data_IF_042994542702
#
_entry.id   IF_042994542702
#
_cell.length_a   1.000
_cell.length_b   1.000
_cell.length_c   1.000
_cell.angle_alpha   90.00
_cell.angle_beta   90.00
_cell.angle_gamma   90.00
#
_symmetry.space_group_name_H-M   'P 1'
#
loop_
_entity.id
_entity.type
_entity.pdbx_description
1 polymer ?
#
# COMPACT_ATOMS: atom_id res chain seq x y z
N UNK A 1 18.79 -7.83 11.94
CA UNK A 1 18.85 -6.91 10.55
C UNK A 1 18.86 -8.21 9.48
N UNK A 2 18.55 -7.99 8.26
CA UNK A 2 18.77 -9.11 7.23
C UNK A 2 19.46 -8.78 6.23
N UNK A 3 20.18 -8.59 5.22
CA UNK A 3 20.65 -8.50 4.04
C UNK A 3 20.10 -9.03 3.09
N UNK A 4 19.67 -8.23 2.23
CA UNK A 4 19.10 -8.67 0.55
C UNK A 4 19.88 -8.64 -0.25
N UNK A 5 19.67 -9.56 -1.35
CA UNK A 5 20.81 -9.64 -2.30
C UNK A 5 20.42 -8.19 -3.24
N UNK A 6 19.29 -7.97 -3.39
CA UNK A 6 18.41 -7.29 -4.12
C UNK A 6 18.19 -6.02 -3.46
N UNK A 7 18.05 -4.56 -4.30
CA UNK A 7 17.57 -3.44 -3.73
C UNK A 7 15.38 -3.86 -3.30
N UNK A 8 14.89 -3.81 -2.16
CA UNK A 8 13.63 -4.18 -2.29
C UNK A 8 13.12 -2.75 -2.19
N UNK A 9 11.61 -2.98 -2.61
CA UNK A 9 10.82 -2.24 -3.31
C UNK A 9 9.55 -2.19 -2.94
N UNK A 10 9.14 -3.74 -2.42
CA UNK A 10 7.24 -3.60 -2.37
C UNK A 10 7.68 -4.83 -0.69
N UNK A 11 6.78 -4.79 0.34
CA UNK A 11 6.76 -5.54 1.26
C UNK A 11 5.44 -5.95 1.85
N UNK A 12 4.88 -6.88 1.59
CA UNK A 12 3.68 -7.05 1.49
C UNK A 12 3.59 -8.51 2.68
N UNK A 13 2.20 -8.36 3.97
CA UNK A 13 2.48 -9.86 4.50
C UNK A 13 1.39 -10.92 3.79
N UNK A 14 2.02 -12.42 4.18
CA UNK A 14 1.45 -13.14 3.31
C UNK A 14 0.35 -13.50 4.76
N UNK A 15 1.00 -14.30 5.68
CA UNK A 15 0.21 -14.94 6.73
C UNK A 15 0.71 -14.06 8.32
N UNK A 16 0.57 -14.64 9.10
CA UNK A 16 0.69 -14.24 10.25
C UNK A 16 2.31 -14.09 10.76
N UNK A 17 3.27 -14.89 9.97
CA UNK A 17 4.65 -15.27 10.33
C UNK A 17 5.56 -15.37 9.29
N UNK A 18 4.68 -14.96 7.87
CA UNK A 18 5.62 -14.72 6.64
C UNK A 18 5.46 -13.69 6.17
N UNK A 19 6.26 -12.68 5.20
CA UNK A 19 5.98 -12.11 4.18
C UNK A 19 6.52 -12.28 2.72
N UNK A 20 6.24 -11.54 1.96
CA UNK A 20 6.36 -11.25 0.38
C UNK A 20 7.48 -10.49 0.37
N UNK A 21 8.60 -10.27 0.02
CA UNK A 21 9.43 -8.92 -0.32
C UNK A 21 9.41 -9.15 -2.02
N UNK A 22 9.83 -7.54 -2.79
CA UNK A 22 9.96 -7.87 -4.44
C UNK A 22 11.18 -6.82 -3.91
N UNK A 23 12.09 -7.28 -5.03
CA UNK A 23 12.82 -6.74 -5.51
C UNK A 23 13.51 -6.73 -6.18
N UNK A 24 14.30 -5.36 -6.78
CA UNK A 24 14.44 -5.12 -8.30
C UNK A 24 16.24 -5.67 -8.79
N UNK A 25 16.31 -6.71 -9.19
CA UNK A 25 17.54 -7.21 -9.58
C UNK A 25 18.33 -5.90 -10.21
N UNK A 26 19.91 -6.68 -9.91
CA UNK A 26 20.95 -5.93 -9.84
C UNK A 26 21.02 -5.42 -11.80
N UNK A 27 20.47 -6.13 -12.80
CA UNK A 27 20.72 -5.41 -14.21
C UNK A 27 19.29 -4.75 -14.51
N UNK A 28 18.20 -5.03 -13.30
CA UNK A 28 16.85 -4.17 -13.69
C UNK A 28 16.09 -4.58 -14.49
N UNK A 29 16.45 -5.44 -15.10
CA UNK A 29 15.35 -6.21 -16.41
C UNK A 29 14.14 -6.86 -15.87
N UNK A 30 14.41 -7.50 -14.11
CA UNK A 30 13.34 -8.19 -14.10
C UNK A 30 13.34 -7.91 -12.10
N UNK A 31 12.33 -8.64 -11.50
CA UNK A 31 12.20 -8.34 -9.82
C UNK A 31 12.13 -10.06 -9.27
N UNK A 32 12.90 -10.17 -8.44
CA UNK A 32 12.84 -10.99 -7.27
C UNK A 32 11.65 -10.75 -6.72
N UNK A 33 10.74 -11.71 -6.48
CA UNK A 33 9.51 -12.44 -5.58
C UNK A 33 10.42 -12.90 -4.42
N UNK A 34 10.57 -12.77 -2.96
CA UNK A 34 11.03 -13.88 -2.00
C UNK A 34 9.92 -13.53 -0.73
N UNK A 35 9.66 -15.30 -0.38
CA UNK A 35 8.67 -15.22 0.47
C UNK A 35 10.31 -15.49 1.92
N UNK A 36 10.10 -14.67 2.65
CA UNK A 36 10.46 -15.11 3.99
C UNK A 36 9.90 -15.37 4.78
N UNK A 37 10.19 -16.04 6.46
CA UNK A 37 9.64 -16.65 6.98
C UNK A 37 10.23 -15.90 8.50
N UNK A 38 9.31 -15.22 9.10
CA UNK A 38 10.35 -14.78 10.36
C UNK A 38 10.93 -15.34 11.67
N UNK A 39 11.95 -14.57 12.23
CA UNK A 39 12.38 -15.19 13.52
C UNK A 39 11.49 -16.04 14.38
N UNK A 40 11.48 -17.25 14.46
CA UNK A 40 10.41 -18.31 15.08
C UNK A 40 10.46 -17.66 16.57
N UNK A 41 11.48 -16.53 17.33
CA UNK A 41 11.45 -15.70 18.56
C UNK A 41 10.47 -14.54 18.69
N UNK A 42 10.31 -13.90 17.34
CA UNK A 42 9.38 -12.81 17.02
C UNK A 42 7.69 -13.33 17.14
N UNK A 43 7.56 -14.56 16.51
CA UNK A 43 5.99 -15.17 16.74
C UNK A 43 5.44 -15.62 17.86
N UNK A 44 6.78 -16.11 18.83
CA UNK A 44 5.97 -16.63 19.94
C UNK A 44 5.54 -16.11 21.06
N UNK A 45 4.95 -16.45 22.04
CA UNK A 45 4.13 -15.49 23.08
C UNK A 45 5.57 -15.17 23.60
N UNK A 46 5.97 -13.80 24.82
CA UNK A 46 6.92 -13.43 25.13
C UNK A 46 6.84 -14.31 26.51
N UNK A 47 6.43 -15.35 27.13
CA UNK A 47 6.41 -16.54 28.26
C UNK A 47 7.85 -17.29 27.24
N UNK A 48 7.65 -17.18 25.88
CA UNK A 48 8.56 -18.40 25.75
C UNK A 48 9.69 -18.42 24.59
N UNK A 49 10.13 -16.67 24.66
CA UNK A 49 10.62 -15.83 23.71
C UNK A 49 12.42 -16.67 23.96
N UNK A 50 12.65 -17.06 25.25
CA UNK A 50 13.88 -17.49 25.54
C UNK A 50 13.92 -19.22 25.11
N UNK A 51 12.75 -19.80 24.50
CA UNK A 51 13.23 -21.22 23.92
C UNK A 51 13.63 -21.26 22.90
N UNK A 52 13.49 -20.32 21.73
CA UNK A 52 13.39 -20.60 19.93
C UNK A 52 15.34 -19.84 20.50
N UNK A 53 16.29 -20.41 19.64
CA UNK A 53 17.06 -20.01 19.09
C UNK A 53 18.10 -19.61 17.95
N UNK A 54 16.03 -19.05 16.86
CA UNK A 54 16.16 -18.75 15.60
C UNK A 54 16.06 -17.19 15.94
N UNK A 55 17.11 -16.71 14.96
CA UNK A 55 17.00 -15.14 15.14
C UNK A 55 17.15 -14.68 13.80
N UNK A 56 16.93 -15.33 12.69
CA UNK A 56 17.08 -14.67 11.46
C UNK A 56 15.66 -15.06 10.68
N UNK A 57 15.58 -14.15 9.46
CA UNK A 57 14.59 -14.51 8.60
C UNK A 57 14.95 -16.03 7.79
N UNK A 58 14.03 -17.02 7.52
CA UNK A 58 14.45 -17.93 6.79
C UNK A 58 13.88 -17.62 5.69
N UNK A 59 14.39 -18.23 4.23
CA UNK A 59 13.97 -18.19 2.81
C UNK A 59 13.02 -19.40 2.80
N UNK A 60 11.92 -19.03 2.23
CA UNK A 60 10.63 -20.10 2.09
C UNK A 60 11.19 -20.56 1.03
N UNK A 61 10.76 -19.64 -0.01
CA UNK A 61 10.69 -20.13 -1.81
C UNK A 61 11.07 -18.11 -2.45
N UNK A 62 11.41 -18.61 -3.67
CA UNK A 62 11.90 -17.10 -4.25
C UNK A 62 11.65 -17.34 -5.94
N UNK A 63 11.41 -16.55 -6.61
CA UNK A 63 10.89 -16.73 -7.85
C UNK A 63 11.62 -15.25 -8.72
N UNK A 64 12.16 -14.97 -9.76
CA UNK A 64 12.65 -14.01 -10.73
C UNK A 64 11.34 -13.81 -11.62
N UNK A 65 10.70 -12.58 -11.50
CA UNK A 65 9.44 -12.51 -13.00
C UNK A 65 10.33 -12.01 -14.17
N UNK A 66 9.15 -11.81 -15.31
CA UNK A 66 10.09 -11.73 -16.87
C UNK A 66 10.42 -10.20 -16.78
N UNK A 67 9.40 -9.54 -15.89
CA UNK A 67 9.61 -7.57 -15.75
C UNK A 67 9.78 -7.69 -14.83
N UNK A 68 9.82 -5.70 -14.37
CA UNK A 68 9.97 -4.86 -13.13
C UNK A 68 8.39 -5.41 -12.95
N UNK A 69 8.25 -5.98 -11.61
CA UNK A 69 7.07 -5.65 -10.45
C UNK A 69 6.33 -4.29 -9.98
N UNK A 70 5.51 -4.01 -10.47
CA UNK A 70 4.86 -2.57 -10.24
C UNK A 70 4.26 -2.40 -9.53
N UNK A 71 3.31 -3.52 -9.19
CA UNK A 71 2.12 -3.91 -7.95
C UNK A 71 2.18 -5.27 -7.54
N UNK A 72 1.81 -5.75 -6.41
CA UNK A 72 2.18 -6.89 -5.49
C UNK A 72 0.92 -6.64 -4.44
N UNK A 73 0.06 -7.72 -4.35
CA UNK A 73 -0.58 -7.95 -3.24
C UNK A 73 -0.97 -9.45 -2.95
N UNK A 74 -1.43 -10.00 -1.63
CA UNK A 74 -1.47 -11.21 -1.22
C UNK A 74 -3.08 -11.96 -1.47
N UNK A 75 -2.67 -13.37 -1.78
CA UNK A 75 -4.12 -13.89 -1.62
C UNK A 75 -4.46 -14.15 -0.31
N UNK A 76 -5.16 -14.05 0.44
CA UNK A 76 -5.74 -14.85 1.82
C UNK A 76 -6.01 -16.12 1.42
N UNK A 77 -4.88 -17.70 2.26
CA UNK A 77 -4.73 -18.38 2.52
C UNK A 77 -4.16 -19.42 1.79
N UNK A 78 -4.14 -18.88 0.35
CA UNK A 78 -3.35 -19.96 -0.87
C UNK A 78 -1.76 -19.70 -0.84
N UNK A 79 -1.01 -18.87 -0.08
CA UNK A 79 0.36 -18.70 -0.44
C UNK A 79 0.90 -18.56 -1.58
N UNK A 80 -0.29 -17.44 -2.06
CA UNK A 80 -0.20 -16.90 -3.58
C UNK A 80 -0.41 -15.45 -3.44
N UNK A 81 0.91 -14.85 -4.58
CA UNK A 81 0.88 -13.37 -4.75
C UNK A 81 0.42 -13.10 -6.04
N UNK A 82 -0.49 -12.05 -6.32
CA UNK A 82 -1.34 -11.88 -7.48
C UNK A 82 -0.06 -10.21 -7.53
N UNK A 83 0.34 -10.06 -9.06
CA UNK A 83 1.19 -9.21 -9.34
C UNK A 83 1.06 -8.43 -10.78
N UNK A 84 1.36 -7.59 -10.99
CA UNK A 84 1.53 -6.43 -12.27
C UNK A 84 2.56 -6.49 -12.40
N UNK A 85 3.05 -6.25 -13.57
CA UNK A 85 4.52 -6.20 -14.38
C UNK A 85 4.53 -5.03 -15.14
N UNK A 86 5.73 -3.82 -14.98
CA UNK A 86 5.86 -3.34 -15.97
C UNK A 86 5.61 -3.20 -17.37
N UNK A 87 4.77 -2.70 -18.17
CA UNK A 87 4.86 -3.00 -20.14
C UNK A 87 3.93 -4.26 -20.38
N UNK A 88 3.47 -4.59 -19.19
CA UNK A 88 2.75 -6.32 -18.98
C UNK A 88 1.44 -5.99 -19.21
N UNK A 89 0.17 -6.57 -20.15
CA UNK A 89 -1.00 -6.69 -20.19
C UNK A 89 -1.38 -7.59 -18.73
N UNK A 90 -2.67 -7.20 -17.99
CA UNK A 90 -3.27 -8.46 -17.43
C UNK A 90 -1.81 -8.36 -16.20
N UNK A 91 -2.52 -9.99 -15.16
CA UNK A 91 -2.08 -10.23 -13.93
C UNK A 91 -1.83 -11.26 -14.06
N UNK A 92 -0.34 -11.69 -13.24
CA UNK A 92 -0.01 -12.60 -13.30
C UNK A 92 -0.08 -13.08 -11.57
N UNK A 93 -0.54 -14.45 -11.30
CA UNK A 93 -0.59 -15.83 -9.96
C UNK A 93 0.59 -16.43 -10.03
N UNK A 94 1.02 -16.31 -8.94
CA UNK A 94 2.68 -16.47 -8.33
C UNK A 94 2.37 -17.71 -6.98
N UNK A 95 2.51 -18.87 -7.30
CA UNK A 95 2.33 -19.54 -5.89
C UNK A 95 3.16 -20.29 -5.58
N UNK A 96 3.74 -19.06 -4.01
CA UNK A 96 4.70 -19.68 -3.40
C UNK A 96 5.22 -20.10 -2.47
N UNK A 97 4.03 -21.48 -2.27
CA UNK A 97 4.52 -22.79 -1.76
C UNK A 97 5.37 -23.58 -2.23
N UNK A 98 6.50 -23.90 -1.58
CA UNK A 98 7.22 -24.97 -2.21
C UNK A 98 7.29 -26.40 -1.33
N UNK A 99 6.01 -26.66 -1.66
CA UNK A 99 6.56 -28.00 -1.26
C UNK A 99 7.39 -29.64 -1.78
N UNK A 100 7.69 -29.16 -3.65
CA UNK A 100 8.19 -29.60 -4.21
C UNK A 100 9.56 -28.87 -4.68
N UNK A 101 10.59 -29.76 -5.06
CA UNK A 101 12.02 -29.38 -4.88
C UNK A 101 12.28 -28.60 -6.22
N UNK A 102 11.21 -27.95 -7.06
CA UNK A 102 11.47 -27.29 -8.18
C UNK A 102 11.63 -25.61 -7.93
N UNK A 103 12.20 -25.08 -8.91
CA UNK A 103 11.78 -23.13 -9.05
C UNK A 103 10.22 -23.02 -8.83
N UNK A 104 10.01 -22.32 -8.30
CA UNK A 104 8.33 -21.70 -8.04
C UNK A 104 8.69 -21.12 -9.81
N UNK A 105 7.48 -21.77 -10.75
CA UNK A 105 6.91 -20.94 -11.72
C UNK A 105 5.83 -20.11 -11.29
N UNK A 106 5.00 -19.52 -12.30
CA UNK A 106 3.71 -18.99 -12.34
C UNK A 106 3.09 -19.66 -12.33
N UNK A 107 1.87 -20.21 -11.63
CA UNK A 107 1.02 -20.88 -11.62
C UNK A 107 -0.59 -20.60 -12.62
N UNK A 108 -0.27 -19.37 -13.23
CA UNK A 108 -1.37 -18.64 -13.56
C UNK A 108 -1.36 -17.56 -14.00
N UNK A 109 -1.76 -16.92 -15.30
CA UNK A 109 -1.84 -15.55 -16.13
C UNK A 109 -3.76 -15.52 -16.45
N UNK A 110 -3.49 -14.72 -15.49
CA UNK A 110 -4.37 -13.87 -15.80
C UNK A 110 -4.90 -12.58 -16.77
N UNK A 111 -4.85 -13.07 -18.40
CA UNK A 111 -4.90 -12.55 -19.48
C UNK A 111 -6.04 -11.75 -19.39
N UNK A 112 -6.14 -10.82 -18.41
CA UNK A 112 -6.98 -9.45 -18.61
C UNK A 112 -6.27 -8.35 -19.95
N UNK A 113 -5.91 -8.14 -20.76
CA UNK A 113 -5.21 -7.49 -21.58
C UNK A 113 -5.53 -6.16 -21.91
N UNK A 114 -6.50 -5.74 -21.14
CA UNK A 114 -7.03 -4.05 -20.88
C UNK A 114 -6.76 -3.81 -19.41
N UNK A 115 -5.97 -4.19 -18.60
CA UNK A 115 -5.66 -4.06 -17.11
C UNK A 115 -4.56 -3.13 -16.91
N UNK A 116 -4.82 -1.66 -16.61
CA UNK A 116 -3.39 -0.93 -16.17
C UNK A 116 -2.59 -1.83 -15.14
N UNK A 117 -1.26 -1.43 -14.59
CA UNK A 117 -0.71 -2.16 -13.95
C UNK A 117 -1.26 -1.59 -12.20
N UNK A 118 -1.91 -0.80 -11.94
CA UNK A 118 -2.91 -0.66 -10.79
C UNK A 118 -3.85 -1.49 -10.78
N UNK A 119 -3.82 -2.34 -9.45
CA UNK A 119 -4.66 -3.27 -9.30
C UNK A 119 -5.09 -2.86 -7.59
N UNK A 120 -5.99 -3.29 -7.08
CA UNK A 120 -6.84 -3.83 -5.85
C UNK A 120 -7.82 -5.07 -5.60
N UNK A 121 -7.40 -5.75 -4.44
CA UNK A 121 -7.89 -6.95 -4.30
C UNK A 121 -8.96 -6.14 -3.43
N UNK A 122 -10.47 -6.41 -4.00
CA UNK A 122 -11.77 -6.35 -2.94
C UNK A 122 -11.97 -6.88 -1.93
N UNK A 123 -12.25 -9.06 -2.74
CA UNK A 123 -12.19 -9.89 -1.81
C UNK A 123 -11.22 -10.97 -2.06
N UNK A 124 -10.53 -11.42 -1.45
CA UNK A 124 -9.07 -12.32 -0.98
C UNK A 124 -9.93 -13.75 -1.02
N UNK A 125 -11.08 -13.89 -0.94
CA UNK A 125 -11.51 -15.69 -1.01
C UNK A 125 -11.97 -15.78 -2.71
N UNK A 126 -12.47 -14.76 -2.91
CA UNK A 126 -13.23 -14.84 -4.17
C UNK A 126 -12.46 -14.35 -5.55
N UNK A 127 -10.95 -13.76 -5.28
CA UNK A 127 -10.12 -13.15 -6.12
C UNK A 127 -11.10 -12.19 -6.84
N UNK A 128 -11.58 -11.39 -6.04
CA UNK A 128 -12.13 -10.20 -7.17
C UNK A 128 -11.18 -8.73 -6.70
N UNK A 129 -10.74 -8.36 -7.73
CA UNK A 129 -9.89 -7.32 -8.23
C UNK A 129 -10.59 -6.22 -8.66
N UNK A 130 -10.12 -4.53 -8.45
CA UNK A 130 -10.50 -3.45 -8.92
C UNK A 130 -9.43 -3.12 -9.84
N UNK A 131 -9.55 -2.73 -11.08
CA UNK A 131 -7.96 -1.96 -11.54
C UNK A 131 -8.92 -0.93 -12.36
N UNK A 132 -7.99 0.09 -13.00
CA UNK A 132 -8.03 0.87 -14.01
C UNK A 132 -8.23 0.03 -15.59
N UNK A 133 -8.37 0.75 -16.12
CA UNK A 133 -7.78 0.15 -17.80
C UNK A 133 -7.86 1.09 -18.60
N UNK A 134 -7.11 0.90 -19.72
CA UNK A 134 -7.09 1.82 -20.89
C UNK A 134 -8.05 2.65 -21.29
N UNK A 135 -9.53 2.11 -21.22
CA UNK A 135 -10.50 2.63 -21.70
C UNK A 135 -11.52 3.15 -20.75
N UNK A 136 -11.95 2.18 -19.91
CA UNK A 136 -12.99 2.35 -18.42
C UNK A 136 -12.25 2.82 -17.42
N UNK A 137 -12.72 3.51 -16.85
CA UNK A 137 -11.70 4.35 -15.81
C UNK A 137 -11.57 3.13 -14.17
N UNK A 138 -12.39 2.58 -14.02
CA UNK A 138 -12.71 1.39 -12.74
C UNK A 138 -13.71 0.42 -12.91
N UNK A 139 -13.20 -0.85 -13.09
CA UNK A 139 -13.50 -1.86 -13.31
C UNK A 139 -13.39 -3.31 -12.10
N UNK A 140 -14.34 -3.82 -11.82
CA UNK A 140 -14.39 -5.24 -10.86
C UNK A 140 -14.25 -6.34 -11.70
N UNK A 141 -13.11 -6.89 -11.66
CA UNK A 141 -12.67 -8.13 -11.88
C UNK A 141 -12.65 -9.43 -11.47
N UNK A 142 -13.46 -11.04 -11.73
CA UNK A 142 -13.22 -11.84 -10.75
C UNK A 142 -12.36 -12.59 -12.04
N UNK A 143 -11.10 -12.84 -11.00
CA UNK A 143 -9.76 -13.52 -11.27
C UNK A 143 -10.15 -14.95 -11.35
N UNK A 144 -10.96 -15.62 -10.77
CA UNK A 144 -11.17 -17.29 -11.26
C UNK A 144 -12.37 -17.22 -12.15
N UNK A 145 -12.83 -16.60 -12.61
CA UNK A 145 -13.64 -17.18 -14.31
C UNK A 145 -13.11 -15.95 -15.46
N UNK A 146 -12.36 -15.17 -15.08
CA UNK A 146 -11.61 -13.81 -15.75
C UNK A 146 -12.80 -13.29 -16.51
N UNK A 147 -13.98 -12.63 -15.73
CA UNK A 147 -15.00 -11.80 -16.15
C UNK A 147 -14.44 -10.50 -15.39
N UNK A 148 -15.23 -9.75 -16.05
CA UNK A 148 -15.90 -8.08 -15.70
C UNK A 148 -16.93 -8.57 -14.95
N UNK A 149 -17.19 -8.40 -14.00
CA UNK A 149 -18.54 -8.39 -12.73
C UNK A 149 -19.14 -6.66 -13.20
N UNK A 150 -18.47 -5.74 -12.86
CA UNK A 150 -19.28 -4.76 -12.79
C UNK A 150 -18.20 -3.25 -13.67
N UNK A 151 -18.89 -2.19 -13.64
CA UNK A 151 -17.72 -1.11 -14.03
C UNK A 151 -18.45 0.25 -13.22
N UNK A 152 -17.64 0.52 -12.69
CA UNK A 152 -17.86 2.07 -11.90
C UNK A 152 -17.54 3.11 -12.93
N UNK A 153 -19.09 3.64 -12.85
CA UNK A 153 -19.13 5.05 -14.10
C UNK A 153 -18.97 6.10 -12.80
N UNK A 154 -17.97 6.90 -13.02
CA UNK A 154 -17.34 7.56 -12.33
C UNK A 154 -17.49 9.23 -12.97
N UNK A 155 -18.27 9.65 -12.45
CA UNK A 155 -18.65 11.07 -12.84
C UNK A 155 -17.45 11.89 -12.49
N UNK A 156 -15.78 12.13 -12.47
CA UNK A 156 -15.43 13.04 -11.88
C UNK A 156 -15.36 14.34 -12.85
N UNK A 157 -15.84 15.38 -12.05
CA UNK A 157 -15.64 16.44 -12.10
C UNK A 157 -14.54 16.98 -11.88
N UNK A 158 -12.99 16.51 -12.62
CA UNK A 158 -12.06 17.68 -12.26
C UNK A 158 -12.07 18.40 -13.11
N UNK A 159 -11.94 19.20 -11.97
CA UNK A 159 -12.10 20.64 -11.89
C UNK A 159 -10.49 21.12 -12.78
N UNK A 160 -10.38 21.04 -14.26
CA UNK A 160 -9.42 21.64 -14.82
C UNK A 160 -8.86 22.99 -13.90
N UNK A 161 -7.64 22.60 -13.49
CA UNK A 161 -6.77 24.01 -12.84
C UNK A 161 -7.03 24.74 -13.95
N UNK A 162 -7.02 26.15 -13.15
CA UNK A 162 -7.30 27.34 -14.40
C UNK A 162 -5.52 27.46 -15.34
N UNK A 163 -5.51 26.35 -15.98
CA UNK A 163 -3.75 26.69 -17.39
C UNK A 163 -5.26 27.45 -18.08
N UNK A 164 -5.23 29.11 -18.07
CA UNK A 164 -5.42 30.01 -18.75
C UNK A 164 -5.55 29.94 -20.73
N UNK A 165 -6.50 28.97 -20.99
CA UNK A 165 -6.91 29.12 -22.75
C UNK A 165 -7.51 28.18 -22.61
N UNK A 166 -9.00 28.69 -23.17
CA UNK A 166 -9.99 28.41 -24.15
C UNK A 166 -11.41 28.69 -23.50
N UNK A 167 -11.77 29.84 -24.26
CA UNK A 167 -12.90 30.47 -24.12
C UNK A 167 -14.27 29.52 -25.23
N UNK A 168 -13.96 27.87 -24.56
CA UNK A 168 -14.98 27.31 -25.57
C UNK A 168 -15.50 26.06 -24.45
N UNK A 169 -15.90 26.45 -23.55
CA UNK A 169 -16.67 24.99 -22.57
C UNK A 169 -17.71 24.73 -22.66
N UNK A 170 -18.80 25.12 -23.78
CA UNK A 170 -20.05 24.57 -23.99
C UNK A 170 -20.53 23.55 -24.67
N UNK A 171 -19.30 23.18 -25.76
CA UNK A 171 -19.74 21.36 -26.25
C UNK A 171 -18.63 20.64 -26.46
N UNK A 172 -17.78 20.23 -25.30
CA UNK A 172 -17.39 19.09 -24.96
C UNK A 172 -17.50 18.46 -23.56
N UNK A 173 -18.19 17.00 -23.97
CA UNK A 173 -18.08 16.21 -23.17
C UNK A 173 -16.72 15.35 -23.54
N UNK A 174 -15.37 16.12 -23.96
CA UNK A 174 -14.43 15.60 -23.99
C UNK A 174 -14.08 15.07 -23.20
N UNK A 175 -13.45 13.66 -22.99
CA UNK A 175 -13.50 12.72 -21.80
C UNK A 175 -12.06 13.03 -20.73
N UNK A 176 -12.66 13.79 -20.22
CA UNK A 176 -11.72 14.13 -18.75
C UNK A 176 -10.60 12.91 -17.86
N UNK A 177 -11.31 11.68 -18.57
CA UNK A 177 -10.63 10.00 -17.85
C UNK A 177 -9.46 9.88 -18.21
N UNK A 178 -8.79 10.81 -19.34
CA UNK A 178 -7.44 10.24 -19.89
C UNK A 178 -6.42 10.95 -18.67
N UNK A 179 -6.63 11.99 -18.49
CA UNK A 179 -5.71 12.71 -17.86
C UNK A 179 -5.54 12.76 -16.14
N UNK A 180 -6.78 12.23 -15.64
CA UNK A 180 -6.87 12.35 -13.84
C UNK A 180 -6.26 10.70 -13.43
N UNK A 181 -5.04 11.54 -12.48
CA UNK A 181 -4.47 10.07 -12.59
C UNK A 181 -4.81 9.55 -11.29
N UNK A 182 -6.09 8.36 -11.24
CA UNK A 182 -6.87 7.87 -10.36
C UNK A 182 -6.55 6.59 -9.69
N UNK A 183 -6.49 6.67 -8.20
CA UNK A 183 -6.02 5.55 -7.40
C UNK A 183 -6.84 4.90 -6.84
N UNK A 184 -7.25 3.83 -6.62
CA UNK A 184 -8.41 3.26 -5.68
C UNK A 184 -8.14 2.23 -4.77
N UNK A 185 -8.88 2.05 -3.44
CA UNK A 185 -8.96 0.94 -2.69
C UNK A 185 -9.89 0.83 -2.09
N UNK A 186 -10.00 -0.35 -2.15
CA UNK A 186 -11.63 -1.10 -1.53
C UNK A 186 -11.64 -0.90 0.07
N UNK A 187 -12.92 -0.30 0.17
CA UNK A 187 -12.82 0.29 1.80
C UNK A 187 -13.10 -1.18 2.82
N UNK A 188 -13.83 -1.78 2.05
CA UNK A 188 -15.38 -3.27 2.40
C UNK A 188 -15.27 -4.07 0.95
N UNK A 189 -16.20 -5.07 0.84
CA UNK A 189 -16.64 -5.96 -0.05
C UNK A 189 -17.36 -5.23 -1.15
N UNK A 190 -18.11 -4.23 -0.59
CA UNK A 190 -19.39 -2.90 -0.95
C UNK A 190 -18.91 -1.79 -1.35
N UNK A 191 -17.78 -1.17 -0.68
CA UNK A 191 -17.22 0.23 -1.39
C UNK A 191 -15.71 0.30 -1.58
N UNK A 192 -15.83 1.48 -2.47
CA UNK A 192 -14.34 1.80 -2.92
C UNK A 192 -13.98 3.07 -2.22
N UNK A 193 -13.19 3.73 -2.30
CA UNK A 193 -12.15 4.99 -2.44
C UNK A 193 -11.60 5.07 -3.88
N UNK A 194 -11.81 6.66 -4.23
CA UNK A 194 -11.44 6.80 -5.02
C UNK A 194 -10.68 8.05 -5.42
N UNK A 195 -9.56 8.03 -5.45
CA UNK A 195 -8.57 9.19 -5.33
C UNK A 195 -7.61 9.77 -6.22
N UNK A 196 -8.40 11.28 -6.68
CA UNK A 196 -7.10 11.55 -8.17
C UNK A 196 -5.79 12.00 -6.92
N UNK A 197 -5.11 11.41 -7.21
CA UNK A 197 -3.51 11.63 -6.91
C UNK A 197 -2.86 12.47 -7.06
N UNK A 198 -3.24 13.88 -7.95
CA UNK A 198 -2.75 15.25 -8.57
C UNK A 198 -3.70 16.27 -7.25
N UNK A 199 -4.78 16.01 -7.44
CA UNK A 199 -5.52 17.33 -6.23
C UNK A 199 -6.15 16.86 -4.87
N UNK A 200 -5.82 15.00 -4.90
CA UNK A 200 -6.32 14.73 -2.98
C UNK A 200 -7.58 15.00 -3.15
N UNK A 201 -8.28 15.05 -3.97
CA UNK A 201 -9.85 15.11 -4.30
C UNK A 201 -10.36 13.42 -3.86
N UNK A 202 -10.94 13.26 -2.52
CA UNK A 202 -11.76 11.90 -2.27
C UNK A 202 -12.89 11.30 -2.51
N UNK A 203 -13.67 10.37 -3.14
CA UNK A 203 -14.51 9.90 -3.29
C UNK A 203 -15.37 8.60 -2.74
N UNK A 204 -15.94 8.34 -2.43
CA UNK A 204 -16.54 6.94 -1.98
C UNK A 204 -17.62 6.48 -2.80
N UNK A 205 -17.49 4.84 -2.97
CA UNK A 205 -18.55 4.70 -4.26
C UNK A 205 -18.84 3.58 -3.53
N UNK A 206 -20.32 2.93 -3.46
CA UNK A 206 -20.90 1.88 -2.77
C UNK A 206 -21.16 1.59 -4.22
N UNK A 207 -21.09 0.33 -4.67
CA UNK A 207 -21.35 -0.67 -5.60
C UNK A 207 -22.28 -1.37 -5.82
N UNK A 208 -23.45 -1.21 -4.99
CA UNK A 208 -24.37 -1.62 -4.68
C UNK A 208 -25.56 -1.00 -5.22
N UNK A 209 -25.44 0.66 -4.90
CA UNK A 209 -26.30 1.59 -4.94
C UNK A 209 -25.93 2.04 -6.03
N UNK A 210 -24.54 2.11 -6.34
CA UNK A 210 -24.26 2.26 -7.71
C UNK A 210 -24.25 4.11 -7.73
N UNK A 211 -24.28 4.70 -6.33
CA UNK A 211 -23.84 5.73 -5.46
C UNK A 211 -22.56 6.74 -5.41
N UNK A 212 -21.80 7.53 -5.13
CA UNK A 212 -20.73 8.58 -4.54
C UNK A 212 -21.69 8.70 -3.43
N UNK A 213 -21.19 8.46 -2.57
CA UNK A 213 -22.62 9.29 -1.46
C UNK A 213 -21.27 9.91 -0.23
N UNK A 214 -19.88 9.92 -0.38
CA UNK A 214 -19.02 11.31 0.09
C UNK A 214 -18.02 11.49 -0.81
N UNK A 215 -18.19 12.62 -0.87
CA UNK A 215 -17.07 13.50 -2.09
C UNK A 215 -16.60 14.68 -0.91
N UNK A 216 -14.88 14.30 -0.72
CA UNK A 216 -13.97 15.65 0.41
C UNK A 216 -13.10 16.05 -0.68
N UNK A 217 -13.28 17.44 -1.55
CA UNK A 217 -12.72 17.75 -1.98
C UNK A 217 -11.34 18.22 -1.28
N UNK A 218 -9.93 18.72 -1.71
CA UNK A 218 -8.71 18.99 -0.94
C UNK A 218 -8.68 20.34 -1.89
N UNK A 219 -8.44 21.52 -1.26
CA UNK A 219 -8.33 22.91 -1.88
C UNK A 219 -6.62 22.51 -1.45
N UNK A 220 -6.34 22.23 -3.16
CA UNK A 220 -4.39 22.07 -3.05
C UNK A 220 -3.86 23.95 -2.56
N UNK A 221 -3.15 24.17 -1.58
CA UNK A 221 -2.98 25.54 -1.77
C UNK A 221 -1.91 25.99 -2.27
N UNK A 222 -1.02 25.50 -2.77
CA UNK A 222 0.61 25.65 -3.15
C UNK A 222 0.24 25.47 -4.93
N UNK A 223 0.65 26.48 -6.05
CA UNK A 223 0.66 26.61 -7.17
C UNK A 223 1.42 26.08 -7.76
N UNK A 224 2.70 26.06 -7.07
CA UNK A 224 4.03 25.59 -7.55
C UNK A 224 4.63 24.36 -7.31
N UNK A 225 3.83 23.32 -6.39
CA UNK A 225 4.21 21.54 -5.76
C UNK A 225 3.31 21.23 -6.82
N UNK A 226 4.05 20.16 -7.33
CA UNK A 226 3.31 18.97 -7.87
C UNK A 226 3.26 18.02 -7.06
N UNK A 227 1.78 17.85 -6.26
CA UNK A 227 1.37 17.28 -5.06
C UNK A 227 0.73 15.64 -6.18
N UNK A 228 1.39 14.46 -5.26
CA UNK A 228 0.81 12.77 -5.42
C UNK A 228 0.45 12.63 -4.32
N UNK A 229 -0.87 12.05 -4.43
CA UNK A 229 -1.68 11.69 -2.81
C UNK A 229 -1.56 10.01 -3.21
N UNK A 230 -1.68 9.29 -2.08
CA UNK A 230 -1.62 8.07 -2.17
C UNK A 230 -2.28 7.90 -1.45
N UNK A 231 -3.00 6.48 -1.06
CA UNK A 231 -3.50 5.69 -0.11
C UNK A 231 -3.59 4.88 0.69
N UNK A 232 -3.97 4.32 1.79
CA UNK A 232 -3.41 2.90 2.70
C UNK A 232 -4.84 3.05 3.39
N UNK A 233 -5.03 1.74 3.82
CA UNK A 233 -6.38 1.04 5.10
C UNK A 233 -5.77 0.49 6.15
N UNK A 234 -6.16 0.17 7.08
CA UNK A 234 -6.29 -0.92 8.35
C UNK A 234 -6.73 -1.88 7.16
N UNK A 235 -6.04 -3.17 7.88
CA UNK A 235 -6.40 -4.33 7.26
C UNK A 235 -8.28 -4.62 8.02
N UNK A 236 -9.35 -5.01 7.36
CA UNK A 236 -10.77 -5.74 7.23
C UNK A 236 -10.89 -6.42 8.46
N UNK A 237 -9.88 -6.92 9.30
CA UNK A 237 -10.20 -8.21 9.82
C UNK A 237 -10.47 -8.21 11.44
N UNK A 238 -12.02 -7.47 11.49
CA UNK A 238 -12.46 -7.59 12.74
C UNK A 238 -12.05 -6.63 13.74
N UNK A 239 -10.93 -6.00 13.88
CA UNK A 239 -10.24 -5.31 14.83
C UNK A 239 -10.58 -3.86 14.38
N UNK A 240 -10.69 -3.52 15.53
CA UNK A 240 -10.57 -1.72 15.29
C UNK A 240 -9.05 -1.14 15.81
N UNK A 241 -8.33 -0.36 14.69
CA UNK A 241 -9.43 0.50 14.38
C UNK A 241 -9.50 0.85 12.95
N UNK A 242 -10.98 1.20 12.40
CA UNK A 242 -11.29 1.08 10.95
C UNK A 242 -11.01 2.31 10.21
N UNK A 243 -9.90 2.39 10.11
CA UNK A 243 -9.12 3.62 9.33
C UNK A 243 -8.91 3.68 7.90
N UNK A 244 -8.68 4.34 7.09
CA UNK A 244 -8.21 4.78 5.80
C UNK A 244 -7.78 5.91 5.90
N UNK A 245 -6.50 6.22 5.03
CA UNK A 245 -5.98 7.43 4.82
C UNK A 245 -5.65 8.03 3.83
N UNK A 246 -4.96 8.68 3.76
CA UNK A 246 -4.25 9.82 2.02
C UNK A 246 -2.69 10.20 2.67
N UNK A 247 -2.03 10.03 1.77
CA UNK A 247 -0.84 10.87 1.97
C UNK A 247 -0.29 11.14 0.75
N UNK A 248 0.21 12.74 0.81
CA UNK A 248 0.47 13.76 -0.17
C UNK A 248 2.29 13.30 -0.24
N UNK A 249 2.97 13.46 -1.16
CA UNK A 249 4.29 14.05 -1.20
C UNK A 249 5.07 14.86 -0.48
N UNK A 250 3.71 15.62 -0.59
CA UNK A 250 4.06 17.42 0.32
C UNK A 250 4.18 17.23 1.92
N UNK A 251 4.20 15.85 2.66
CA UNK A 251 4.03 15.05 3.55
C UNK A 251 2.24 15.85 4.35
N UNK A 252 1.83 15.93 4.17
CA UNK A 252 0.25 16.21 4.25
C UNK A 252 -0.64 15.19 4.29
N UNK A 253 -1.44 14.43 5.06
CA UNK A 253 -1.86 13.94 5.34
C UNK A 253 -3.32 13.88 5.58
N UNK A 254 -4.50 13.05 5.24
CA UNK A 254 -5.65 13.00 6.29
C UNK A 254 -5.86 11.48 6.55
N UNK A 255 -6.07 10.87 8.02
CA UNK A 255 -6.90 10.05 8.17
C UNK A 255 -8.51 10.00 8.15
N UNK A 256 -9.15 8.91 8.12
CA UNK A 256 -10.70 8.85 7.97
C UNK A 256 -11.18 7.50 8.88
N UNK A 257 -12.44 7.57 9.52
CA UNK A 257 -12.62 6.68 9.85
C UNK A 257 -14.12 5.97 8.98
N UNK A 258 -13.46 4.80 8.94
CA UNK A 258 -14.77 4.03 7.96
C UNK A 258 -16.50 4.22 8.16
N UNK A 259 -16.13 3.99 9.65
CA UNK A 259 -18.01 3.68 10.14
C UNK A 259 -18.71 5.06 10.46
N UNK A 260 -18.01 6.45 10.24
CA UNK A 260 -18.71 7.37 10.14
C UNK A 260 -18.98 8.10 8.56
N UNK A 261 -20.49 7.57 7.93
CA UNK A 261 -20.40 7.57 6.80
C UNK A 261 -21.14 9.19 6.45
N UNK A 262 -21.30 10.20 7.77
CA UNK A 262 -22.19 11.84 7.15
C UNK A 262 -21.23 12.81 7.63
N UNK A 263 -19.99 12.40 8.58
CA UNK A 263 -19.23 13.53 9.33
C UNK A 263 -17.86 12.65 9.08
N UNK A 264 -17.46 12.36 8.30
CA UNK A 264 -15.99 11.63 8.06
C UNK A 264 -15.32 12.28 8.85
N UNK A 265 -14.65 12.24 10.37
CA UNK A 265 -14.04 12.49 11.21
C UNK A 265 -12.47 12.63 10.70
N UNK A 266 -12.10 14.24 10.13
CA UNK A 266 -11.03 13.92 9.14
C UNK A 266 -9.76 14.27 10.46
N UNK A 267 -8.60 13.54 10.77
CA UNK A 267 -7.45 13.84 11.28
C UNK A 267 -6.66 14.21 10.46
N UNK A 268 -6.70 15.94 10.06
CA UNK A 268 -5.78 16.53 8.94
C UNK A 268 -4.58 16.82 9.86
N UNK A 269 -3.12 16.27 9.24
CA UNK A 269 -1.99 16.74 9.62
C UNK A 269 -1.03 17.15 8.47
N UNK A 270 0.33 17.87 8.94
CA UNK A 270 1.21 18.20 7.96
C UNK A 270 2.59 17.95 8.94
N UNK A 271 3.51 16.55 8.50
CA UNK A 271 5.03 16.41 9.57
C UNK A 271 5.56 17.69 9.66
N UNK A 272 5.60 17.99 8.53
CA UNK A 272 6.82 19.28 8.20
C UNK A 272 6.48 20.12 6.95
N UNK A 273 6.81 21.28 6.98
CA UNK A 273 6.51 22.07 5.52
C UNK A 273 7.72 21.48 4.63
N UNK A 274 7.71 20.82 4.35
CA UNK A 274 8.76 20.28 3.29
C UNK A 274 8.87 21.29 2.09
N UNK A 275 9.86 21.99 1.34
CA UNK A 275 10.55 22.47 0.74
C UNK A 275 10.57 21.49 -0.74
N UNK A 276 10.16 20.51 -0.86
CA UNK A 276 10.49 19.69 -2.04
C UNK A 276 9.83 18.77 -2.02
N UNK A 277 8.76 18.28 -2.80
CA UNK A 277 7.96 16.80 -3.15
C UNK A 277 9.33 15.78 -2.76
N UNK A 278 8.57 14.05 -1.99
CA UNK A 278 9.16 13.31 -1.64
C UNK A 278 8.59 12.29 -2.26
N UNK A 279 9.12 11.21 -3.23
CA UNK A 279 8.24 10.47 -4.29
C UNK A 279 8.23 9.05 -4.01
N UNK A 280 8.56 8.60 -2.51
CA UNK A 280 8.05 7.48 -2.23
C UNK A 280 7.35 7.59 -0.22
N UNK A 281 7.31 8.38 -0.21
CA UNK A 281 6.19 8.53 0.87
C UNK A 281 5.25 7.19 1.58
N UNK A 282 4.66 6.73 2.26
CA UNK A 282 3.93 5.71 2.96
C UNK A 282 3.36 5.92 4.08
N UNK A 283 2.22 5.77 4.04
CA UNK A 283 1.63 5.44 4.91
C UNK A 283 0.74 3.97 5.35
N UNK A 284 0.69 3.60 6.67
CA UNK A 284 0.44 2.19 7.21
C UNK A 284 -0.10 2.43 8.50
N UNK A 285 -1.05 1.19 8.64
CA UNK A 285 -1.75 1.92 9.98
C UNK A 285 -1.69 0.70 10.65
N UNK A 286 -1.44 0.64 12.22
CA UNK A 286 -1.46 -1.04 13.15
C UNK A 286 -3.30 -1.48 13.03
N UNK A 287 -2.94 -2.57 13.57
CA UNK A 287 -4.48 -3.33 13.03
C UNK A 287 -4.81 -3.43 14.46
N UNK A 288 -4.26 -3.41 15.46
CA UNK A 288 -5.08 -3.08 16.89
C UNK A 288 -5.14 -2.27 18.12
N UNK A 289 -4.17 -1.08 17.57
CA UNK A 289 -4.05 0.07 18.44
C UNK A 289 -4.22 1.68 17.52
N UNK A 290 -5.18 2.07 17.49
CA UNK A 290 -5.05 3.79 17.19
C UNK A 290 -3.75 4.30 16.88
N UNK A 291 -2.95 3.51 15.81
CA UNK A 291 -1.26 4.27 15.79
C UNK A 291 -1.55 3.99 13.79
N UNK A 292 -0.59 4.36 13.24
CA UNK A 292 0.05 4.44 11.98
C UNK A 292 1.37 5.29 12.22
N UNK A 293 2.04 4.69 10.87
CA UNK A 293 3.53 5.05 10.61
C UNK A 293 3.71 5.72 9.20
N UNK A 294 4.66 6.27 9.06
CA UNK A 294 5.10 7.20 7.73
C UNK A 294 6.65 6.72 7.67
N UNK A 295 6.64 6.24 6.52
CA UNK A 295 8.01 6.24 5.72
C UNK A 295 8.31 6.63 4.51
N UNK A 296 10.11 6.84 4.34
CA UNK A 296 10.01 7.49 2.67
C UNK A 296 10.65 8.25 2.45
N UNK A 297 10.87 9.20 3.91
CA UNK A 297 11.54 10.64 4.03
C UNK A 297 13.69 10.45 3.62
N UNK A 298 13.21 8.73 4.66
CA UNK A 298 14.81 8.59 4.97
C UNK A 298 14.90 7.40 5.13
N UNK A 299 15.94 7.21 6.11
CA UNK A 299 16.33 5.84 6.79
C UNK A 299 15.12 5.38 8.18
N UNK A 300 14.32 6.33 8.39
CA UNK A 300 12.86 6.67 9.51
C UNK A 300 11.82 5.67 8.94
N UNK A 301 11.52 4.86 10.25
CA UNK A 301 9.85 5.09 10.19
C UNK A 301 9.66 5.83 11.39
N UNK A 302 8.03 6.31 11.47
CA UNK A 302 8.29 7.36 12.29
C UNK A 302 6.54 6.93 12.72
N UNK A 303 6.21 6.65 13.91
CA UNK A 303 5.30 5.95 14.50
C UNK A 303 4.11 7.11 15.66
N UNK A 304 2.73 7.03 15.18
CA UNK A 304 2.07 8.06 15.79
C UNK A 304 0.92 7.49 16.61
N UNK A 305 0.46 7.77 17.28
CA UNK A 305 -0.51 7.50 18.16
C UNK A 305 -1.89 8.19 17.39
N UNK A 306 -2.67 8.55 17.45
CA UNK A 306 -4.25 9.22 17.04
C UNK A 306 -4.87 9.42 18.37
N UNK A 307 -5.02 10.64 18.54
CA UNK A 307 -5.38 11.08 19.78
C UNK A 307 -7.24 11.69 19.71
N UNK A 308 -8.00 11.82 20.10
CA UNK A 308 -9.11 12.11 20.09
C UNK A 308 -9.31 13.58 19.94
N UNK A 309 -10.00 14.01 19.16
CA UNK A 309 -10.00 15.61 19.07
C UNK A 309 -8.77 16.02 17.83
N UNK A 310 -9.56 14.88 16.56
CA UNK A 310 -8.17 15.63 15.50
C UNK A 310 -6.53 15.87 15.50
N UNK A 311 -6.04 15.39 16.80
CA UNK A 311 -4.73 15.23 17.38
C UNK A 311 -4.16 14.16 16.92
N UNK A 312 -2.99 14.05 16.41
CA UNK A 312 -1.83 13.28 16.30
C UNK A 312 -0.95 13.04 17.34
N UNK A 313 -0.03 12.32 18.22
CA UNK A 313 1.03 12.37 18.65
C UNK A 313 2.20 11.34 18.02
N UNK A 314 3.47 12.57 17.70
CA UNK A 314 4.69 11.25 17.38
C UNK A 314 4.88 10.80 18.59
N UNK A 315 5.04 9.70 18.26
CA UNK A 315 5.38 8.65 19.89
C UNK A 315 6.68 7.98 19.39
N UNK A 316 7.25 7.77 18.45
CA UNK A 316 8.59 6.66 18.22
C UNK A 316 9.11 7.13 16.71
N UNK A 317 10.15 6.92 16.84
CA UNK A 317 10.39 6.75 15.42
C UNK A 317 11.61 5.66 15.83
N UNK A 318 11.86 5.07 14.67
CA UNK A 318 12.76 3.60 14.19
C UNK A 318 13.74 4.45 13.48
N UNK A 319 15.24 3.65 13.58
CA UNK A 319 16.64 4.56 13.19
C UNK A 319 17.39 3.22 12.76
N UNK A 320 17.01 2.10 12.06
CA UNK A 320 17.79 0.37 12.51
C UNK A 320 18.55 0.28 11.05
N UNK A 321 18.15 1.48 10.21
CA UNK A 321 18.79 1.03 8.47
C UNK A 321 19.86 2.05 8.69
N UNK A 322 21.07 1.09 8.91
CA UNK A 322 22.60 2.18 8.55
C UNK A 322 22.78 2.94 7.64
N UNK A 323 23.11 3.84 7.79
CA UNK A 323 23.74 4.93 6.31
C UNK A 323 24.85 4.05 6.42
N UNK A 324 25.06 3.58 4.28
CA UNK A 324 26.14 3.72 3.95
C UNK A 324 27.34 5.13 4.15
N UNK A 325 28.22 4.97 3.72
CA UNK A 325 29.62 5.83 3.84
C UNK A 325 29.14 6.95 2.50
N UNK A 326 28.29 7.22 1.72
CA UNK A 326 27.88 8.33 0.73
C UNK A 326 26.47 8.82 0.65
N UNK A 327 25.56 7.67 0.77
CA UNK A 327 24.41 8.31 0.96
C UNK A 327 23.54 8.01 1.87
N UNK A 328 22.66 8.88 2.77
CA UNK A 328 21.33 8.41 3.58
C UNK A 328 20.31 7.64 3.08
N UNK A 329 20.16 6.24 3.68
CA UNK A 329 19.49 5.27 2.65
C UNK A 329 17.94 5.61 3.20
N UNK A 330 17.06 5.28 2.00
CA UNK A 330 15.81 5.59 2.19
C UNK A 330 14.59 3.96 2.13
N UNK A 331 13.95 4.13 3.86
CA UNK A 331 12.89 2.64 3.46
C UNK A 331 11.67 2.71 2.39
N UNK A 332 12.07 1.95 1.70
CA UNK A 332 11.51 1.52 0.56
C UNK A 332 9.77 1.38 0.62
N UNK A 333 9.83 0.57 1.98
CA UNK A 333 8.09 0.42 2.24
C UNK A 333 8.37 -0.36 3.71
N UNK A 334 7.24 -0.65 4.37
CA UNK A 334 6.89 -1.01 5.71
C UNK A 334 5.56 -1.62 5.82
N UNK A 335 5.35 -2.14 6.69
CA UNK A 335 4.13 -2.67 7.07
C UNK A 335 4.47 -3.09 8.13
N UNK A 336 3.18 -2.96 9.51
CA UNK A 336 2.47 -3.75 10.29
C UNK A 336 2.12 -5.05 10.58
N UNK A 337 2.46 -5.65 11.49
CA UNK A 337 2.52 -7.47 11.15
C UNK A 337 2.21 -8.01 12.54
N UNK A 338 1.04 -8.37 12.53
CA UNK A 338 -0.22 -9.04 13.75
C UNK A 338 0.09 -10.17 13.97
N UNK A 339 1.36 -10.88 14.80
CA UNK A 339 2.02 -12.32 15.04
C UNK A 339 0.78 -12.77 15.70
N UNK A 340 -0.67 -12.34 16.65
CA UNK A 340 -1.16 -13.01 17.55
C UNK A 340 -0.98 -12.48 18.91
N UNK A 341 0.30 -12.26 19.46
CA UNK A 341 0.98 -12.19 20.42
C UNK A 341 1.62 -10.65 20.57
N UNK A 342 1.98 -10.18 19.29
CA UNK A 342 2.89 -9.08 19.16
C UNK A 342 2.05 -8.37 17.99
N UNK A 343 2.48 -6.77 18.24
CA UNK A 343 2.73 -6.05 17.18
C UNK A 343 4.12 -5.52 17.03
N UNK A 344 4.39 -5.83 15.10
CA UNK A 344 5.96 -5.79 14.41
C UNK A 344 5.49 -4.91 13.28
N UNK A 345 6.74 -4.09 13.53
CA UNK A 345 7.11 -3.46 11.71
C UNK A 345 8.07 -3.47 11.71
N UNK A 346 8.24 -4.13 10.02
CA UNK A 346 8.63 -4.91 9.27
C UNK A 346 9.18 -3.58 8.44
N UNK A 347 10.40 -3.44 7.80
CA UNK A 347 10.67 -2.53 6.97
C UNK A 347 12.04 -2.81 6.02
N UNK A 348 11.91 -2.52 4.92
CA UNK A 348 12.85 -2.58 3.87
C UNK A 348 13.28 -1.07 3.51
N UNK A 349 14.58 -1.39 3.09
CA UNK A 349 15.49 -0.16 2.64
C UNK A 349 16.45 -0.02 1.34
N UNK A 350 16.10 0.80 0.79
CA UNK A 350 17.40 1.08 -0.69
C UNK A 350 18.84 0.62 -0.49
N UNK A 351 19.03 0.09 1.00
CA UNK A 351 20.39 -0.26 1.16
C UNK A 351 20.71 -1.66 1.28
N UNK A 352 19.28 -2.24 0.73
CA UNK A 352 19.03 -3.59 1.16
C UNK A 352 19.35 -4.24 1.99
N UNK A 353 18.56 -3.25 3.38
CA UNK A 353 18.66 -4.08 4.45
C UNK A 353 16.63 -4.47 4.85
N UNK A 354 16.49 -5.45 5.73
CA UNK A 354 15.16 -5.62 6.12
C UNK A 354 15.61 -6.00 7.48
N UNK A 355 14.74 -4.93 8.23
CA UNK A 355 14.70 -5.11 9.77
C UNK A 355 13.36 -5.24 10.18
N UNK A 356 12.84 -6.00 11.51
CA UNK A 356 11.88 -6.52 12.05
C UNK A 356 12.00 -6.08 13.46
N UNK A 357 10.66 -5.02 14.11
CA UNK A 357 11.23 -4.44 15.44
C UNK A 357 9.58 -4.72 15.60
N UNK A 358 9.99 -4.45 17.34
CA UNK A 358 8.56 -3.86 17.90
C UNK A 358 8.62 -2.42 18.82
N UNK A 359 7.40 -1.83 18.47
CA UNK A 359 7.43 -0.44 19.42
C UNK A 359 6.85 -1.07 20.87
N UNK A 360 7.72 -1.19 21.77
CA UNK A 360 7.20 -1.52 23.30
C UNK A 360 6.91 -0.38 23.81
N UNK A 361 6.31 0.17 24.43
CA UNK A 361 5.90 2.10 25.14
C UNK A 361 6.45 1.93 26.38
N UNK A 362 6.91 0.69 27.00
CA UNK A 362 7.19 0.38 28.20
C UNK A 362 8.59 0.86 28.61
N UNK A 363 9.58 1.83 27.44
CA UNK A 363 10.62 2.35 27.06
C UNK A 363 10.59 3.74 27.21
N UNK A 364 9.34 4.66 27.58
CA UNK A 364 9.72 5.90 27.97
C UNK A 364 10.59 6.43 29.19
N UNK A 365 11.46 6.30 28.78
CA UNK A 365 12.48 6.56 29.98
C UNK A 365 11.78 7.92 30.59
N UNK A 366 11.78 7.52 32.18
CA UNK A 366 11.47 8.65 33.12
C UNK A 366 12.61 9.98 33.03
#
# INVERSE_FOLDING_TARGET
>A
MFNLNNVPNHLIQMDKISVCIVSQSEKGANSELLRLQLPKKLALPPEEEGRSKDNDFKVLSGVYTENLVHRIDGLSNDEKVIVSEKNMAGLKIYNLNNNESGKPQPESISSVPWMSSEFYIINKTNNVVCCKTNHDPIVLIDLQVNKKIQQVDYPMKCKQHNLASLQNYENSKINCHNNCDIKCLPLNENTISILNSKTGDLSIYDFRSEKCFVNINNETKEANIVENWTMSKSDDKNSFPNHFGILSNTESFSIFDKRRNSSMFQNRGELHKPKKSIDNLKLKFCEKEDKFSISGLNAFVKVFKMANNNNYKHVFTHNGHSPGDEFLPTVTDHIWLNTGHQELIISICDNKTLNCWNHNEKLEII
#
